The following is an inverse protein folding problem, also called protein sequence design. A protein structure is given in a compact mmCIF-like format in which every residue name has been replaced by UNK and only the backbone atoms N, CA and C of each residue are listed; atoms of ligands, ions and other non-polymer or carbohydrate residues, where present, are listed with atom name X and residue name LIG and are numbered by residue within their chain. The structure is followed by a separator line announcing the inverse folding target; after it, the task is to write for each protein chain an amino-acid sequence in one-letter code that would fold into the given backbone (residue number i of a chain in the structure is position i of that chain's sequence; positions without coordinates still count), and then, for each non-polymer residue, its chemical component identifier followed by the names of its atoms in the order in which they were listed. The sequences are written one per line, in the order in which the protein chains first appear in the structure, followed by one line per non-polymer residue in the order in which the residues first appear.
data_IF_368320022554
#
_entry.id   IF_368320022554
#
_cell.length_a   1.000
_cell.length_b   1.000
_cell.length_c   1.000
_cell.angle_alpha   90.00
_cell.angle_beta   90.00
_cell.angle_gamma   90.00
#
_symmetry.space_group_name_H-M   'P 1'
#
loop_
_entity.id
_entity.type
_entity.pdbx_description
1 polymer ?
#
# COMPACT_ATOMS: atom_id res chain seq x y z
N UNK A 1 -27.68 13.41 -17.25
CA UNK A 1 -27.07 12.52 -17.73
C UNK A 1 -25.33 13.16 -18.48
N UNK A 2 -24.63 12.85 -17.35
CA UNK A 2 -22.98 13.44 -18.11
C UNK A 2 -22.19 12.33 -18.72
N UNK A 3 -22.59 11.80 -19.82
CA UNK A 3 -22.07 10.79 -20.53
C UNK A 3 -20.22 11.28 -20.61
N UNK A 4 -19.41 10.39 -19.71
CA UNK A 4 -18.24 10.83 -19.54
C UNK A 4 -17.83 10.52 -20.88
N UNK A 5 -16.35 11.21 -21.12
CA UNK A 5 -15.92 10.38 -22.48
C UNK A 5 -15.74 9.42 -22.44
N UNK A 6 -15.36 8.44 -23.41
CA UNK A 6 -14.64 7.57 -23.48
C UNK A 6 -13.20 7.76 -23.46
N UNK A 7 -12.28 7.12 -21.79
CA UNK A 7 -10.52 7.36 -22.09
C UNK A 7 -10.26 6.68 -22.79
N UNK A 8 -10.66 6.39 -24.04
CA UNK A 8 -9.57 5.88 -25.29
C UNK A 8 -9.12 7.04 -25.87
N UNK A 9 -7.76 6.90 -25.74
CA UNK A 9 -6.97 7.53 -26.16
C UNK A 9 -6.51 8.89 -25.27
N UNK A 10 -6.24 8.37 -23.89
CA UNK A 10 -5.37 8.58 -22.87
C UNK A 10 -3.53 8.54 -23.41
N UNK A 11 -2.53 9.30 -23.53
CA UNK A 11 -1.65 8.98 -23.67
C UNK A 11 -1.05 9.55 -22.41
N UNK A 12 -0.37 8.60 -21.44
CA UNK A 12 0.62 9.35 -20.56
C UNK A 12 1.81 9.95 -20.61
N UNK A 13 2.17 10.86 -20.43
CA UNK A 13 3.54 12.09 -20.91
C UNK A 13 3.68 11.96 -19.02
N UNK A 14 5.78 11.56 -19.52
CA UNK A 14 6.36 11.76 -18.05
C UNK A 14 6.63 13.98 -17.90
N UNK A 15 5.87 14.13 -17.03
CA UNK A 15 6.27 16.29 -17.04
C UNK A 15 6.82 16.50 -16.08
N UNK A 16 7.26 15.22 -15.53
CA UNK A 16 8.93 15.94 -14.59
C UNK A 16 9.24 14.28 -14.24
N UNK A 17 10.51 14.62 -13.40
CA UNK A 17 11.32 13.38 -13.14
C UNK A 17 11.91 13.57 -11.73
N UNK A 18 11.87 13.21 -10.50
CA UNK A 18 11.80 13.58 -9.21
C UNK A 18 13.31 12.43 -9.25
N UNK A 19 14.50 13.18 -8.90
CA UNK A 19 15.34 12.55 -8.14
C UNK A 19 15.32 12.48 -6.38
N UNK A 20 15.16 11.39 -5.89
CA UNK A 20 15.29 11.00 -4.61
C UNK A 20 16.32 10.63 -4.30
N UNK A 21 16.80 11.24 -3.61
CA UNK A 21 18.43 10.99 -3.33
C UNK A 21 18.94 10.97 -1.36
N UNK A 22 19.03 9.63 -1.68
CA UNK A 22 19.70 8.80 0.02
C UNK A 22 20.95 8.49 -0.11
N UNK A 23 21.56 8.83 1.04
CA UNK A 23 22.99 8.16 1.29
C UNK A 23 23.13 6.73 1.93
N UNK A 24 22.70 6.12 0.69
CA UNK A 24 21.97 4.33 1.25
C UNK A 24 23.16 4.00 0.94
N UNK A 25 23.38 2.45 2.01
CA UNK A 25 24.14 1.74 2.09
C UNK A 25 23.65 0.68 1.24
N UNK A 26 22.29 0.84 0.22
CA UNK A 26 21.77 -0.41 -0.86
C UNK A 26 20.71 0.93 -1.52
N UNK A 27 20.31 0.48 -3.12
CA UNK A 27 20.02 1.30 -4.06
C UNK A 27 18.28 1.01 -3.70
N UNK A 28 17.88 2.00 -3.24
CA UNK A 28 15.90 1.80 -3.06
C UNK A 28 15.82 0.96 -4.09
N UNK A 29 14.75 0.15 -3.47
CA UNK A 29 13.47 -0.19 -5.01
C UNK A 29 12.00 0.24 -4.04
N UNK A 30 11.64 1.08 -4.52
CA UNK A 30 10.39 1.73 -4.67
C UNK A 30 9.36 1.07 -5.04
N UNK A 31 8.28 0.37 -4.01
CA UNK A 31 7.22 -0.19 -4.80
C UNK A 31 5.67 -0.51 -5.01
N UNK A 32 6.01 1.05 -3.99
CA UNK A 32 4.77 1.71 -4.11
C UNK A 32 4.54 2.96 -3.53
N UNK A 33 3.59 3.87 -3.64
CA UNK A 33 3.65 5.03 -2.98
C UNK A 33 1.99 5.38 -2.42
N UNK A 34 1.83 6.87 -1.26
CA UNK A 34 0.49 6.59 -1.11
C UNK A 34 0.53 8.88 -0.94
N UNK A 35 -0.37 9.40 -1.53
CA UNK A 35 -0.99 11.03 -0.66
C UNK A 35 -1.10 10.47 0.67
N UNK A 36 -0.95 11.58 1.41
CA UNK A 36 -1.39 11.52 3.19
C UNK A 36 -1.82 12.95 2.92
N UNK A 37 -3.32 12.76 3.14
CA UNK A 37 -3.77 14.70 3.26
C UNK A 37 -3.20 15.35 2.43
N UNK A 38 -2.80 15.12 1.12
CA UNK A 38 -2.56 16.26 0.70
C UNK A 38 -1.53 17.02 0.88
N UNK A 39 -0.59 16.96 1.55
CA UNK A 39 0.37 17.22 2.40
C UNK A 39 1.39 16.44 2.42
N UNK A 40 1.75 15.33 2.26
CA UNK A 40 2.78 14.38 2.25
C UNK A 40 2.85 13.10 1.31
N UNK A 41 3.43 12.87 0.62
CA UNK A 41 3.97 11.31 -0.12
C UNK A 41 4.45 10.51 0.48
N UNK A 42 4.17 9.16 0.88
CA UNK A 42 5.11 8.02 1.56
C UNK A 42 5.33 7.40 0.35
N UNK A 43 6.56 6.91 0.73
CA UNK A 43 7.06 5.91 -0.26
C UNK A 43 7.49 4.35 0.79
N UNK A 44 7.14 2.96 -0.12
CA UNK A 44 7.77 2.38 0.20
C UNK A 44 9.14 2.02 -0.24
N UNK A 45 9.99 1.39 0.80
CA UNK A 45 10.93 0.80 0.52
C UNK A 45 11.79 -0.30 0.65
N UNK A 46 11.64 -0.98 -0.32
CA UNK A 46 11.48 -2.79 0.03
C UNK A 46 12.83 -3.25 0.45
N UNK A 47 14.14 -2.61 -0.38
CA UNK A 47 14.87 -3.21 0.00
C UNK A 47 16.01 -2.47 1.10
N UNK A 48 15.62 -1.29 1.20
CA UNK A 48 16.12 -0.73 3.07
C UNK A 48 15.16 -0.68 4.00
N UNK A 49 14.22 -1.81 3.72
CA UNK A 49 12.74 -1.69 4.76
C UNK A 49 12.72 -1.28 5.55
N UNK A 50 11.99 0.16 5.27
CA UNK A 50 11.41 1.42 5.58
C UNK A 50 10.42 1.99 4.59
N UNK A 51 9.53 2.62 5.18
CA UNK A 51 9.00 4.25 4.16
C UNK A 51 9.32 5.37 4.77
N UNK A 52 9.19 6.04 3.35
CA UNK A 52 9.59 7.24 3.33
C UNK A 52 8.70 8.39 3.23
N UNK A 53 8.59 9.50 4.27
CA UNK A 53 8.26 10.24 3.91
C UNK A 53 8.86 11.65 3.29
N UNK A 54 8.01 12.17 2.48
CA UNK A 54 8.41 13.47 1.66
C UNK A 54 7.55 14.53 1.71
N UNK A 55 7.34 15.35 1.53
CA UNK A 55 6.49 16.81 1.08
C UNK A 55 5.97 16.81 0.06
N UNK A 56 4.98 17.75 -0.59
CA UNK A 56 4.45 17.90 -2.11
C UNK A 56 5.38 18.73 -2.27
N UNK A 57 6.82 19.23 -2.23
CA UNK A 57 7.47 19.33 -3.38
C UNK A 57 8.77 18.38 -3.54
N UNK A 58 8.49 16.73 -2.89
CA UNK A 58 8.97 15.78 -2.55
C UNK A 58 10.53 15.87 -2.02
N UNK A 59 10.73 16.85 -1.00
CA UNK A 59 11.48 16.58 0.07
C UNK A 59 11.70 15.78 1.06
N UNK A 60 12.92 15.28 1.31
CA UNK A 60 12.78 14.43 2.30
C UNK A 60 12.26 15.19 3.82
N UNK A 61 11.64 14.33 4.33
CA UNK A 61 11.06 14.54 5.70
C UNK A 61 11.22 13.59 7.00
N UNK A 62 11.38 13.05 6.62
CA UNK A 62 11.51 11.57 7.70
C UNK A 62 11.28 10.22 7.05
N UNK A 63 11.76 8.99 7.84
CA UNK A 63 11.74 7.85 7.18
C UNK A 63 11.58 6.62 8.24
N UNK A 64 11.20 5.75 8.68
CA UNK A 64 10.52 4.73 9.60
C UNK A 64 11.07 3.53 9.18
N UNK A 65 12.06 2.67 9.72
CA UNK A 65 12.35 1.39 9.41
C UNK A 65 11.70 0.18 9.80
N UNK A 66 10.84 -0.58 8.82
CA UNK A 66 10.57 -2.02 9.06
C UNK A 66 11.23 -3.24 9.73
N UNK A 67 10.41 -4.00 10.29
CA UNK A 67 11.05 -5.13 10.59
C UNK A 67 11.28 -6.14 9.26
N UNK A 68 10.94 -6.26 8.43
CA UNK A 68 11.11 -6.93 7.07
C UNK A 68 10.25 -5.82 5.90
N UNK A 69 11.05 -6.43 4.65
CA UNK A 69 10.35 -6.21 3.35
C UNK A 69 9.47 -5.06 3.63
N UNK A 70 8.56 -4.62 3.47
CA UNK A 70 7.46 -3.53 2.79
C UNK A 70 7.28 -3.94 1.30
N UNK A 71 5.45 -4.03 1.17
CA UNK A 71 5.53 -3.97 -0.27
C UNK A 71 4.19 -3.13 -0.81
N UNK A 72 3.38 -2.69 -0.14
CA UNK A 72 2.39 -2.10 -0.75
C UNK A 72 1.58 -0.97 0.44
N UNK A 73 1.23 -0.20 -0.08
CA UNK A 73 0.38 0.73 1.50
C UNK A 73 -0.96 1.48 0.69
N UNK A 74 -1.53 1.39 1.74
CA UNK A 74 -2.85 2.36 1.96
C UNK A 74 -2.92 3.20 2.86
N UNK A 75 -3.88 4.75 2.50
CA UNK A 75 -4.00 5.62 4.00
C UNK A 75 -5.45 4.62 4.38
N UNK A 76 -5.30 4.38 5.75
CA UNK A 76 -6.53 3.87 6.02
C UNK A 76 -6.97 4.32 6.61
N UNK A 77 -7.05 5.65 7.17
CA UNK A 77 -7.74 6.20 8.39
C UNK A 77 -7.25 7.77 8.32
N UNK A 78 -7.69 9.06 9.01
CA UNK A 78 -6.67 10.06 8.81
C UNK A 78 -5.81 10.13 9.47
N UNK A 79 -4.50 10.31 8.66
CA UNK A 79 -3.04 9.88 9.10
C UNK A 79 -2.84 8.97 9.57
N UNK A 80 -3.76 7.71 8.97
CA UNK A 80 -3.00 6.49 9.66
C UNK A 80 -2.85 5.55 8.10
N UNK A 81 -1.84 5.12 7.77
CA UNK A 81 -1.04 4.21 6.66
C UNK A 81 -1.03 2.56 7.38
N UNK A 82 -1.78 2.10 6.10
CA UNK A 82 -1.56 0.29 6.63
C UNK A 82 -0.50 -0.02 5.51
N UNK A 83 0.25 -0.73 5.48
CA UNK A 83 1.67 -1.50 4.76
C UNK A 83 1.31 -3.02 5.40
N UNK A 84 2.12 -3.40 4.14
CA UNK A 84 1.86 -4.76 3.94
C UNK A 84 3.53 -5.53 4.37
N UNK A 85 3.85 -5.80 5.04
CA UNK A 85 5.23 -6.97 5.18
C UNK A 85 4.94 -8.34 5.07
N UNK A 86 4.77 -8.99 3.43
CA UNK A 86 4.16 -10.43 2.95
C UNK A 86 5.17 -11.29 3.85
N UNK A 87 6.09 -11.43 3.73
CA UNK A 87 7.28 -12.31 4.54
C UNK A 87 7.02 -12.75 6.06
N UNK A 88 6.27 -11.96 6.68
CA UNK A 88 5.56 -12.05 8.20
C UNK A 88 4.67 -12.08 8.12
N UNK A 89 3.86 -12.34 6.86
CA UNK A 89 2.33 -12.18 7.10
C UNK A 89 1.52 -11.11 7.43
N UNK A 90 2.09 -10.04 7.58
CA UNK A 90 1.70 -8.76 8.70
C UNK A 90 1.16 -7.75 8.00
N UNK A 91 0.23 -6.87 8.05
CA UNK A 91 0.32 -5.73 8.24
C UNK A 91 0.60 -4.88 9.14
N UNK A 92 1.47 -4.03 8.90
CA UNK A 92 1.85 -2.77 9.86
C UNK A 92 1.38 -1.56 9.52
N UNK A 93 0.55 -1.07 10.64
CA UNK A 93 -0.14 0.03 10.56
C UNK A 93 1.06 1.01 11.54
N UNK A 94 1.08 2.44 10.28
CA UNK A 94 1.54 3.80 10.79
C UNK A 94 0.79 4.72 10.49
N UNK A 95 1.29 5.80 12.06
CA UNK A 95 0.87 6.98 12.41
C UNK A 95 1.45 8.11 12.07
N UNK A 96 1.13 8.77 11.16
CA UNK A 96 1.80 10.06 10.53
C UNK A 96 1.12 10.89 10.90
N UNK A 97 2.04 11.71 11.68
CA UNK A 97 1.88 13.42 12.39
C UNK A 97 2.87 14.29 11.88
N UNK A 98 2.73 15.31 12.44
CA UNK A 98 3.36 16.36 11.33
C UNK A 98 5.26 16.01 11.31
N UNK A 99 5.80 15.69 10.17
CA UNK A 99 7.19 15.16 10.08
C UNK A 99 7.44 13.53 11.21
N UNK A 100 6.62 13.23 11.42
CA UNK A 100 7.09 11.65 11.83
C UNK A 100 5.89 10.75 11.46
N UNK A 101 6.87 9.47 11.61
CA UNK A 101 5.95 8.12 11.18
C UNK A 101 6.22 7.04 12.55
N UNK A 102 5.36 6.80 13.10
CA UNK A 102 5.14 6.26 14.16
C UNK A 102 4.49 4.58 13.77
N UNK A 103 5.12 3.72 14.22
CA UNK A 103 4.68 2.29 14.24
C UNK A 103 3.65 2.18 15.04
N UNK A 104 2.48 1.59 15.13
CA UNK A 104 1.86 1.61 16.30
C UNK A 104 1.33 -0.11 16.29
N UNK A 105 0.11 -0.14 16.17
CA UNK A 105 -0.67 -2.08 15.90
C UNK A 105 0.32 -2.82 14.69
N UNK A 106 0.13 -4.02 14.72
CA UNK A 106 0.37 -4.75 14.38
C UNK A 106 -0.91 -5.75 13.46
N UNK A 107 -1.35 -6.48 12.34
CA UNK A 107 -2.00 -7.35 12.43
C UNK A 107 -1.67 -8.55 11.25
N UNK A 108 -1.91 -9.69 11.94
CA UNK A 108 -1.78 -10.86 11.63
C UNK A 108 -2.31 -11.50 10.81
N UNK A 109 -1.96 -11.80 9.06
CA UNK A 109 -3.22 -12.08 7.89
C UNK A 109 -2.52 -13.72 7.97
N UNK A 110 -3.11 -14.12 7.63
CA UNK A 110 -3.38 -15.86 7.07
C UNK A 110 -2.44 -16.15 6.37
N UNK A 111 -2.33 -15.76 4.87
CA UNK A 111 -1.03 -15.58 4.00
C UNK A 111 -0.51 -14.43 3.74
N UNK A 112 0.10 -14.96 2.68
CA UNK A 112 1.76 -13.62 2.24
C UNK A 112 0.27 -12.67 1.83
N UNK A 113 0.39 -11.07 2.47
CA UNK A 113 -0.43 -10.28 1.45
C UNK A 113 0.90 -9.28 0.90
N UNK A 114 0.48 -9.28 -0.65
CA UNK A 114 1.13 -8.15 -1.14
C UNK A 114 0.17 -6.93 -1.60
N UNK A 115 -1.22 -7.60 -1.68
CA UNK A 115 -1.79 -6.34 -2.33
C UNK A 115 -2.50 -5.68 -0.82
N UNK A 116 -2.84 -4.61 -0.79
CA UNK A 116 -3.66 -3.89 0.11
C UNK A 116 -4.75 -2.66 -0.48
N UNK A 117 -5.90 -2.56 -0.36
CA UNK A 117 -6.61 -0.90 -0.12
C UNK A 117 -7.66 -0.94 0.80
N UNK A 118 -7.36 0.35 1.01
CA UNK A 118 -8.83 0.77 2.18
C UNK A 118 -10.00 0.67 1.71
N UNK A 119 -11.30 0.15 2.46
CA UNK A 119 -12.40 0.14 1.34
C UNK A 119 -13.23 1.29 2.22
N UNK A 120 -12.95 1.86 3.76
CA UNK A 120 -13.16 3.14 4.68
C UNK A 120 -12.02 3.25 5.69
N UNK A 121 -12.13 3.72 6.49
CA UNK A 121 -11.48 3.91 7.89
C UNK A 121 -11.22 2.88 8.58
N UNK A 122 -12.55 2.02 8.63
CA UNK A 122 -12.10 1.04 9.90
C UNK A 122 -11.95 -0.73 8.71
N UNK A 123 -11.95 -0.40 7.56
CA UNK A 123 -11.66 -1.73 6.13
C UNK A 123 -10.82 -1.63 5.40
N UNK A 124 -10.11 -3.33 5.41
CA UNK A 124 -9.01 -2.69 4.48
C UNK A 124 -9.26 -4.10 3.40
N UNK A 125 -9.36 -4.28 2.38
CA UNK A 125 -9.28 -5.51 1.20
C UNK A 125 -7.85 -5.74 1.30
N UNK A 126 -7.50 -6.97 1.35
CA UNK A 126 -6.26 -7.76 1.43
C UNK A 126 -6.02 -8.69 0.15
N UNK A 127 -4.85 -8.82 -0.12
CA UNK A 127 -4.43 -10.10 -1.24
C UNK A 127 -3.38 -10.76 -1.47
N UNK A 128 -3.49 -11.72 -1.91
CA UNK A 128 -2.03 -12.91 -2.29
C UNK A 128 -1.34 -14.00 -2.39
N UNK A 129 -0.87 -14.67 -2.50
CA UNK A 129 -1.14 -16.15 -2.82
C UNK A 129 -1.33 -16.83 -1.65
N UNK A 130 -1.93 -18.30 -1.74
CA UNK A 130 -1.86 -18.99 -0.78
C UNK A 130 -0.86 -20.13 -0.79
N UNK A 131 -0.09 -20.34 0.02
CA UNK A 131 0.92 -21.92 0.04
C UNK A 131 1.45 -21.36 -1.37
N UNK A 132 1.90 -22.57 -2.18
CA UNK A 132 2.70 -22.62 -3.04
C UNK A 132 2.44 -22.14 -4.23
N UNK A 133 1.88 -20.60 -4.22
CA UNK A 133 1.45 -19.52 -5.57
C UNK A 133 0.65 -19.99 -6.70
N UNK A 134 -0.13 -21.85 -6.46
CA UNK A 134 -0.92 -22.12 -7.45
C UNK A 134 -2.69 -20.96 -6.87
N UNK A 135 -2.48 -21.01 -5.52
CA UNK A 135 -4.39 -20.52 -5.47
C UNK A 135 -3.76 -18.57 -5.11
N UNK A 136 -4.86 -18.12 -4.89
CA UNK A 136 -4.76 -16.73 -4.81
C UNK A 136 -5.95 -16.36 -3.65
N UNK A 137 -6.10 -15.54 -2.60
CA UNK A 137 -6.74 -15.39 -2.33
C UNK A 137 -7.40 -13.68 -2.34
N UNK A 138 -8.18 -13.08 -1.08
CA UNK A 138 -8.65 -11.58 -1.21
C UNK A 138 -9.83 -12.02 0.18
N UNK A 139 -9.30 -11.25 1.26
CA UNK A 139 -10.11 -11.25 2.52
C UNK A 139 -10.44 -9.56 3.01
N UNK A 140 -11.16 -9.03 3.17
CA UNK A 140 -12.10 -7.99 3.88
C UNK A 140 -12.14 -7.93 5.32
N UNK A 141 -11.05 -7.07 6.12
CA UNK A 141 -10.34 -6.62 7.41
C UNK A 141 -10.75 -6.17 7.91
N UNK A 142 -10.85 -5.76 9.28
CA UNK A 142 -11.26 -4.32 9.64
C UNK A 142 -9.62 -3.66 10.12
N UNK A 143 -9.41 -2.93 10.54
CA UNK A 143 -8.23 -2.37 11.00
C UNK A 143 -7.61 -2.87 12.60
N UNK A 144 -9.23 -3.48 13.05
CA UNK A 144 -8.36 -4.21 14.38
C UNK A 144 -7.97 -5.95 14.43
N UNK A 145 -8.14 -6.15 12.77
CA UNK A 145 -8.00 -7.32 12.39
C UNK A 145 -8.60 -8.30 12.36
N UNK A 146 -9.85 -8.33 12.40
CA UNK A 146 -11.14 -9.22 12.66
C UNK A 146 -11.19 -9.01 10.84
N UNK A 147 -11.13 -10.48 10.64
CA UNK A 147 -11.43 -11.09 8.79
C UNK A 147 -12.92 -11.27 9.24
N UNK A 148 -13.26 -10.78 8.20
CA UNK A 148 -14.96 -10.64 7.88
C UNK A 148 -15.44 -11.40 6.66
N UNK A 149 -14.83 -11.22 5.72
CA UNK A 149 -15.10 -12.22 4.38
C UNK A 149 -13.03 -12.33 4.10
N UNK A 150 -13.20 -13.45 3.38
CA UNK A 150 -12.27 -14.61 3.14
C UNK A 150 -12.51 -15.46 1.81
N UNK A 151 -12.22 -14.98 0.13
CA UNK A 151 -12.58 -15.83 -0.57
C UNK A 151 -10.60 -16.69 -1.38
N UNK A 152 -10.62 -18.12 -1.69
CA UNK A 152 -9.67 -18.14 -2.45
C UNK A 152 -10.53 -18.56 -3.86
N UNK A 153 -9.45 -18.52 -4.87
CA UNK A 153 -9.35 -18.64 -6.32
C UNK A 153 -8.43 -19.16 -7.05
N UNK A 154 -8.25 -19.86 -7.87
CA UNK A 154 -7.08 -20.51 -8.99
C UNK A 154 -6.66 -19.27 -9.37
N UNK A 155 -5.22 -18.79 -9.56
CA UNK A 155 -4.70 -17.77 -10.31
C UNK A 155 -3.91 -18.54 -11.31
N UNK A 156 -3.93 -17.89 -12.76
CA UNK A 156 -3.02 -18.47 -13.93
C UNK A 156 -2.31 -17.41 -14.54
N UNK A 157 -0.88 -17.52 -13.74
CA UNK A 157 0.20 -16.48 -14.17
C UNK A 157 -0.20 -15.15 -13.60
N UNK A 158 -0.91 -15.14 -12.59
CA UNK A 158 -0.89 -13.43 -12.03
C UNK A 158 0.58 -13.81 -10.77
N UNK A 159 2.00 -12.89 -11.52
CA UNK A 159 2.78 -12.75 -10.26
C UNK A 159 2.58 -11.74 -9.29
N UNK A 160 1.78 -10.88 -9.43
CA UNK A 160 1.50 -9.80 -8.40
C UNK A 160 -0.15 -9.16 -8.08
N UNK A 161 -0.56 -9.32 -7.12
CA UNK A 161 -1.93 -8.82 -6.87
C UNK A 161 -2.24 -7.73 -6.14
N UNK A 162 -2.31 -6.70 -7.34
CA UNK A 162 -3.01 -5.32 -6.83
C UNK A 162 -4.12 -5.34 -6.77
N UNK A 163 -4.21 -4.50 -5.98
CA UNK A 163 -5.93 -4.16 -5.89
C UNK A 163 -5.95 -2.69 -5.74
N UNK A 164 -6.91 -2.48 -6.61
CA UNK A 164 -7.56 -0.78 -6.91
C UNK A 164 -9.02 -0.69 -6.55
N UNK A 165 -9.38 -0.18 -5.96
CA UNK A 165 -10.89 0.34 -5.28
C UNK A 165 -11.32 1.47 -6.58
N UNK A 166 -12.51 0.88 -6.86
CA UNK A 166 -12.95 1.99 -7.66
C UNK A 166 -13.66 3.22 -6.68
N UNK A 167 -13.77 4.34 -6.50
CA UNK A 167 -14.84 5.14 -5.57
C UNK A 167 -15.81 5.54 -6.53
N UNK A 168 -16.50 4.80 -7.29
CA UNK A 168 -17.91 4.80 -7.85
C UNK A 168 -18.85 4.23 -7.28
N UNK A 169 -19.19 4.95 -6.25
CA UNK A 169 -20.42 4.59 -4.93
C UNK A 169 -21.58 3.72 -6.02
N UNK A 170 -21.54 2.40 -5.84
CA UNK A 170 -22.53 1.90 -5.93
C UNK A 170 -23.64 2.12 -4.81
N UNK A 171 -24.65 2.73 -5.15
CA UNK A 171 -25.78 3.08 -4.41
C UNK A 171 -26.64 1.73 -4.21
#
# INVERSE_FOLDING_TARGET
MTTGKPLRNLEAKVVDTIEVKFLDAKRPRYTDLTFINHTYVMLVDFDNSRCILLDTSFVYVTSCTLPEKPVNICVAGEGVVAVTIPYQKRIQLLVVTNKSITPTASIATRHKCYGIAAVNQEEMIVSGPCGDGKMYYWSLITVEGKEKVYHEFEGKGISHTYLALNASKTR
#
